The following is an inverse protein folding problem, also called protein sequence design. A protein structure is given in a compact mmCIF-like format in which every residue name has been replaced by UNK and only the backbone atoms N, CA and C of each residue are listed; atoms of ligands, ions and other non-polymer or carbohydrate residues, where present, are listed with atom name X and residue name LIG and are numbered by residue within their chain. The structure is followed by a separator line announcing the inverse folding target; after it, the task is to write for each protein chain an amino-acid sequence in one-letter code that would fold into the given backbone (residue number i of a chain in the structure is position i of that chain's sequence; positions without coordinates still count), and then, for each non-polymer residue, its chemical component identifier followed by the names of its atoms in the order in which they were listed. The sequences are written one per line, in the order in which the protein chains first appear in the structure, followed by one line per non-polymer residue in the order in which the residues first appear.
data_IF_630261543613
#
_entry.id   IF_630261543613
#
_cell.length_a   1.000
_cell.length_b   1.000
_cell.length_c   1.000
_cell.angle_alpha   90.00
_cell.angle_beta   90.00
_cell.angle_gamma   90.00
#
_symmetry.space_group_name_H-M   'P 1'
#
loop_
_entity.id
_entity.type
_entity.pdbx_description
1 polymer ?
#
# COMPACT_ATOMS: atom_id res chain seq x y z
N UNK A 1 -20.13 1.92 -50.31
CA UNK A 1 -19.14 0.90 -49.22
C UNK A 1 -20.47 0.40 -48.20
N UNK A 2 -20.68 -0.94 -48.48
CA UNK A 2 -21.52 -1.87 -47.72
C UNK A 2 -20.96 -3.10 -47.71
N UNK A 3 -20.04 -3.16 -46.67
CA UNK A 3 -19.74 -4.56 -46.16
C UNK A 3 -19.74 -4.36 -44.45
N UNK A 4 -21.23 -4.33 -43.70
CA UNK A 4 -21.48 -4.75 -42.86
C UNK A 4 -20.71 -5.58 -41.93
N UNK A 5 -20.09 -6.63 -42.32
CA UNK A 5 -19.05 -7.10 -41.81
C UNK A 5 -17.67 -6.58 -41.46
N UNK A 6 -17.50 -5.76 -42.44
CA UNK A 6 -15.92 -5.02 -42.16
C UNK A 6 -16.40 -4.46 -40.67
N UNK A 7 -17.53 -3.64 -40.60
CA UNK A 7 -17.72 -2.70 -39.17
C UNK A 7 -17.94 -3.58 -38.31
N UNK A 8 -18.86 -4.57 -38.30
CA UNK A 8 -18.77 -5.41 -37.54
C UNK A 8 -17.25 -6.06 -36.77
N UNK A 9 -16.76 -6.12 -37.49
CA UNK A 9 -14.61 -6.67 -36.85
C UNK A 9 -14.36 -5.78 -36.64
N UNK A 10 -14.61 -4.26 -36.66
CA UNK A 10 -13.98 -3.12 -36.32
C UNK A 10 -14.51 -3.05 -35.21
N UNK A 11 -15.93 -2.91 -34.84
CA UNK A 11 -16.46 -2.61 -33.48
C UNK A 11 -16.18 -4.21 -32.46
N UNK A 12 -16.51 -5.13 -32.90
CA UNK A 12 -16.11 -6.38 -32.11
C UNK A 12 -14.44 -6.33 -31.54
N UNK A 13 -13.51 -5.98 -32.57
CA UNK A 13 -12.39 -5.78 -32.55
C UNK A 13 -11.69 -4.71 -31.00
N UNK A 14 -13.11 -3.44 -31.44
CA UNK A 14 -12.45 -2.24 -30.35
C UNK A 14 -13.24 -2.83 -29.12
N UNK A 15 -14.22 -3.19 -29.16
CA UNK A 15 -15.30 -4.13 -27.64
C UNK A 15 -14.13 -4.78 -27.29
N UNK A 16 -12.96 -5.85 -28.17
CA UNK A 16 -12.53 -7.13 -27.35
C UNK A 16 -11.25 -6.05 -26.71
N UNK A 17 -10.55 -4.94 -27.01
CA UNK A 17 -9.51 -4.12 -26.83
C UNK A 17 -10.26 -3.48 -25.67
N UNK A 18 -11.11 -2.57 -25.55
CA UNK A 18 -11.37 -2.26 -24.62
C UNK A 18 -11.77 -2.90 -23.03
N UNK A 19 -12.44 -4.33 -23.52
CA UNK A 19 -12.63 -5.29 -22.58
C UNK A 19 -11.13 -5.73 -21.82
N UNK A 20 -10.53 -5.67 -22.78
CA UNK A 20 -8.73 -6.40 -22.02
C UNK A 20 -8.26 -4.80 -21.23
N UNK A 21 -8.78 -4.13 -21.69
CA UNK A 21 -7.91 -2.46 -20.87
C UNK A 21 -8.90 -2.91 -19.45
N UNK A 22 -10.32 -2.68 -19.79
CA UNK A 22 -10.95 -2.74 -18.28
C UNK A 22 -10.83 -4.07 -17.44
N UNK A 23 -9.90 -5.24 -17.94
CA UNK A 23 -10.05 -6.63 -17.00
C UNK A 23 -8.24 -6.54 -16.83
N UNK A 24 -7.53 -5.58 -16.94
CA UNK A 24 -6.41 -5.48 -16.95
C UNK A 24 -6.55 -4.10 -15.62
N UNK A 25 -6.51 -3.25 -15.82
CA UNK A 25 -7.24 -2.14 -15.30
C UNK A 25 -7.69 -2.54 -13.27
N UNK A 26 -9.02 -3.58 -13.91
CA UNK A 26 -9.61 -4.31 -12.71
C UNK A 26 -8.37 -4.92 -12.00
N UNK A 27 -8.03 -5.70 -12.84
CA UNK A 27 -7.11 -6.34 -12.24
C UNK A 27 -5.48 -6.29 -11.35
N UNK A 28 -4.99 -5.16 -11.51
CA UNK A 28 -3.80 -4.40 -11.01
C UNK A 28 -4.76 -3.48 -9.85
N UNK A 29 -5.88 -3.20 -9.90
CA UNK A 29 -6.32 -2.21 -8.82
C UNK A 29 -6.54 -3.25 -7.62
N UNK A 30 -7.20 -4.52 -8.22
CA UNK A 30 -7.16 -5.63 -7.25
C UNK A 30 -5.87 -6.33 -7.02
N UNK A 31 -4.87 -6.21 -7.71
CA UNK A 31 -3.36 -6.31 -7.08
C UNK A 31 -2.76 -5.28 -6.69
N UNK A 32 -3.31 -4.07 -6.27
CA UNK A 32 -2.57 -2.95 -5.60
C UNK A 32 -3.42 -3.01 -4.35
N UNK A 33 -4.88 -3.55 -4.33
CA UNK A 33 -5.26 -3.83 -2.61
C UNK A 33 -5.22 -5.11 -2.10
N UNK A 34 -4.47 -6.10 -3.23
CA UNK A 34 -3.39 -7.65 -2.42
C UNK A 34 -1.54 -7.06 -2.69
N UNK A 35 -1.05 -6.00 -2.56
CA UNK A 35 0.19 -5.73 -2.27
C UNK A 35 -0.40 -5.03 -1.40
N UNK A 36 -0.85 -5.72 0.04
CA UNK A 36 -1.85 -5.72 0.63
C UNK A 36 -0.41 -5.12 2.06
N UNK A 37 -0.18 -3.26 1.63
CA UNK A 37 0.48 -2.95 2.86
C UNK A 37 -0.15 -2.99 4.25
N UNK A 38 0.89 -3.68 4.92
CA UNK A 38 0.64 -4.22 6.21
C UNK A 38 0.82 -2.68 6.79
N UNK A 39 0.19 -2.18 7.70
CA UNK A 39 0.21 -0.60 8.06
C UNK A 39 1.47 -1.02 9.17
N UNK A 40 2.24 -0.47 9.46
CA UNK A 40 3.73 -0.52 10.00
C UNK A 40 3.65 1.14 10.78
N UNK A 41 3.75 0.68 12.27
CA UNK A 41 3.94 1.91 13.23
C UNK A 41 5.31 2.15 12.74
N UNK A 42 5.62 3.58 12.47
CA UNK A 42 6.96 4.23 12.14
C UNK A 42 7.59 5.24 13.35
N UNK A 43 8.38 5.82 13.31
CA UNK A 43 8.25 7.36 13.82
C UNK A 43 8.00 8.43 13.24
N UNK A 44 7.21 9.20 13.43
CA UNK A 44 6.74 10.19 12.84
C UNK A 44 7.45 11.64 13.01
N UNK A 45 8.40 11.62 13.91
CA UNK A 45 9.88 12.67 14.47
C UNK A 45 10.82 12.02 14.91
N UNK A 46 11.70 12.53 15.07
CA UNK A 46 12.91 11.65 15.72
C UNK A 46 12.85 11.77 17.01
N UNK A 47 12.85 10.52 17.49
CA UNK A 47 12.68 10.04 19.47
C UNK A 47 13.94 10.12 19.22
N UNK A 48 14.44 10.78 21.15
CA UNK A 48 15.97 10.26 21.38
C UNK A 48 15.81 9.16 22.50
N UNK A 49 16.57 8.24 22.58
CA UNK A 49 17.13 7.16 23.46
C UNK A 49 16.86 7.48 24.70
N UNK A 50 15.47 6.88 25.47
CA UNK A 50 15.30 6.61 26.37
C UNK A 50 13.78 7.50 26.87
N UNK A 51 13.39 8.01 25.98
CA UNK A 51 12.22 8.85 25.53
C UNK A 51 10.93 7.71 26.03
N UNK A 52 10.11 8.16 26.70
CA UNK A 52 8.85 7.21 26.77
C UNK A 52 8.18 7.76 25.30
N UNK A 53 7.37 6.29 24.60
CA UNK A 53 6.95 6.49 23.23
C UNK A 53 4.97 6.88 23.55
N UNK A 54 4.42 8.08 23.03
CA UNK A 54 3.25 8.67 23.04
C UNK A 54 2.88 8.27 21.21
N UNK A 55 1.50 7.86 21.28
CA UNK A 55 0.92 7.82 20.55
C UNK A 55 1.17 9.35 18.90
N UNK A 56 1.08 9.97 19.34
CA UNK A 56 1.73 11.38 18.88
C UNK A 56 2.78 11.57 18.48
N UNK A 57 3.86 10.89 18.67
CA UNK A 57 4.88 10.62 17.96
C UNK A 57 4.86 9.97 17.15
N UNK A 58 4.20 8.49 16.83
CA UNK A 58 3.59 7.84 15.82
C UNK A 58 2.97 7.89 15.07
N UNK A 59 2.91 7.39 13.49
CA UNK A 59 2.44 6.95 12.67
C UNK A 59 2.00 5.48 12.35
N UNK A 60 1.15 5.59 11.37
CA UNK A 60 0.89 4.62 10.86
C UNK A 60 1.53 4.58 9.06
N UNK A 61 2.52 3.88 8.79
CA UNK A 61 2.97 3.99 7.22
C UNK A 61 2.49 2.42 6.39
N UNK A 62 2.20 2.51 4.95
CA UNK A 62 2.04 1.52 4.35
C UNK A 62 3.58 1.02 4.13
N UNK A 63 3.12 -0.33 4.50
CA UNK A 63 4.87 -0.93 4.28
C UNK A 63 4.54 -2.88 3.70
N UNK A 64 4.94 -2.87 2.60
CA UNK A 64 4.81 -3.53 1.61
C UNK A 64 4.81 -5.36 2.32
N UNK A 65 4.19 -6.29 2.38
CA UNK A 65 4.01 -7.43 3.24
C UNK A 65 4.92 -8.30 3.46
N UNK A 66 5.80 -8.71 2.25
CA UNK A 66 7.07 -9.56 1.91
C UNK A 66 8.35 -8.37 2.53
N UNK A 67 8.20 -7.24 3.18
CA UNK A 67 9.37 -6.14 3.42
C UNK A 67 9.33 -6.14 5.15
N UNK A 68 8.08 -6.03 5.88
CA UNK A 68 7.91 -5.86 6.69
C UNK A 68 9.61 -6.31 8.16
N UNK A 69 9.82 -5.27 8.66
CA UNK A 69 10.93 -5.55 9.32
C UNK A 69 10.71 -6.07 10.63
N UNK A 70 11.64 -7.02 10.86
CA UNK A 70 11.66 -8.00 12.00
C UNK A 70 11.09 -7.13 13.46
N UNK A 71 9.97 -7.43 14.44
CA UNK A 71 9.48 -6.26 15.19
C UNK A 71 8.74 -5.32 15.26
N UNK A 72 8.50 -5.35 13.82
CA UNK A 72 7.16 -3.75 13.26
C UNK A 72 6.25 -4.28 14.19
N UNK A 73 5.39 -3.74 14.64
CA UNK A 73 3.72 -3.70 15.08
C UNK A 73 2.63 -3.04 14.32
N UNK A 74 1.68 -3.55 14.27
CA UNK A 74 0.30 -2.50 13.27
C UNK A 74 -0.74 -2.03 14.31
N UNK A 75 -0.08 -1.69 15.87
CA UNK A 75 -0.82 -1.22 16.71
C UNK A 75 -0.24 -0.13 17.10
N UNK A 76 -0.10 1.27 17.70
CA UNK A 76 0.03 2.20 18.34
C UNK A 76 0.24 2.12 19.39
N UNK A 77 -1.14 1.33 20.34
CA UNK A 77 -1.13 1.34 21.55
C UNK A 77 -0.29 0.20 22.12
N UNK A 78 -0.02 -0.95 21.39
CA UNK A 78 1.37 -1.71 21.96
C UNK A 78 2.86 -1.35 22.47
N UNK A 79 2.74 0.19 21.71
CA UNK A 79 4.42 0.80 21.90
C UNK A 79 3.83 1.92 22.78
N UNK A 80 2.19 2.03 22.85
CA UNK A 80 1.85 2.75 24.54
C UNK A 80 2.43 3.02 25.69
N UNK A 81 2.92 3.38 26.25
CA UNK A 81 4.46 3.28 27.49
C UNK A 81 5.50 2.75 27.65
N UNK A 82 5.71 2.20 26.44
CA UNK A 82 6.85 1.72 25.87
C UNK A 82 8.44 2.50 25.63
N UNK A 83 9.61 2.33 26.65
CA UNK A 83 10.91 3.20 26.74
C UNK A 83 11.59 2.71 25.49
N UNK A 84 11.74 3.60 24.38
CA UNK A 84 12.80 3.97 23.35
C UNK A 84 14.42 3.67 23.75
N UNK A 85 14.77 2.25 23.28
CA UNK A 85 16.12 1.58 23.55
C UNK A 85 17.17 1.94 22.65
N UNK A 86 17.09 2.67 21.59
CA UNK A 86 18.03 3.64 20.56
C UNK A 86 17.73 4.60 19.99
N UNK A 87 18.18 5.48 19.56
CA UNK A 87 17.72 6.59 18.54
C UNK A 87 16.76 6.19 17.47
N UNK A 88 15.92 6.93 17.40
CA UNK A 88 14.94 6.35 16.24
C UNK A 88 14.45 7.68 15.13
N UNK A 89 15.34 8.01 13.95
CA UNK A 89 14.97 9.12 13.08
C UNK A 89 13.63 8.69 12.20
N UNK A 90 12.90 9.94 12.11
CA UNK A 90 11.44 10.14 11.05
C UNK A 90 11.67 8.87 10.10
N UNK A 91 10.71 8.34 10.12
CA UNK A 91 10.58 7.19 9.14
C UNK A 91 11.29 5.54 9.36
N UNK A 92 11.79 5.40 10.59
CA UNK A 92 11.75 4.29 11.21
C UNK A 92 11.09 3.68 12.25
#
# INVERSE_FOLDING_TARGET
MKNPRAFLMIVVSVGIGLGAVVLASRWISQQAANVASSKVVVAAIDIDLGTPLTPQMLKLADWPKGSVPAGATEDIKTLDTRVVKTSLLRGE
#
